data_IF_514278813212
#
_entry.id   IF_514278813212
#
_cell.length_a   1.000
_cell.length_b   1.000
_cell.length_c   1.000
_cell.angle_alpha   90.00
_cell.angle_beta   90.00
_cell.angle_gamma   90.00
#
_symmetry.space_group_name_H-M   'P 1'
#
loop_
_entity.id
_entity.type
_entity.pdbx_description
1 polymer ?
#
# COMPACT_ATOMS: atom_id res chain seq x y z
N UNK A 1 -10.68 -19.10 9.19
CA UNK A 1 -10.72 -18.31 8.26
C UNK A 1 -9.26 -17.59 8.17
N UNK A 2 -9.47 -17.14 6.92
CA UNK A 2 -7.67 -16.51 6.46
C UNK A 2 -7.70 -15.09 7.48
N UNK A 3 -7.08 -14.59 7.93
CA UNK A 3 -6.76 -13.20 8.60
C UNK A 3 -5.76 -12.62 8.07
N UNK A 4 -5.48 -12.39 6.81
CA UNK A 4 -4.41 -12.24 6.37
C UNK A 4 -4.56 -10.61 5.37
N UNK A 5 -4.26 -9.91 5.72
CA UNK A 5 -4.33 -8.58 4.82
C UNK A 5 -2.76 -7.95 3.86
N UNK A 6 -3.05 -8.57 2.75
CA UNK A 6 -1.85 -7.92 1.41
C UNK A 6 -1.82 -6.91 1.81
N UNK A 7 0.31 -7.00 1.60
CA UNK A 7 0.87 -5.21 1.97
C UNK A 7 1.04 -5.27 0.54
N UNK A 8 0.86 -4.51 -0.47
CA UNK A 8 1.41 -4.74 -2.14
C UNK A 8 2.17 -3.31 -2.00
N UNK A 9 2.90 -3.77 -2.80
CA UNK A 9 3.71 -2.16 -3.11
C UNK A 9 4.69 -2.61 -4.42
N UNK A 10 5.00 -1.40 -4.64
CA UNK A 10 6.37 -1.36 -5.48
C UNK A 10 7.56 -0.15 -5.05
N UNK A 11 9.14 -0.66 -5.23
CA UNK A 11 9.83 -0.15 -3.86
C UNK A 11 11.15 0.29 -5.28
N UNK A 12 11.55 1.27 -5.07
CA UNK A 12 13.21 1.98 -6.10
C UNK A 12 13.84 1.67 -5.31
N UNK A 13 13.82 2.37 -4.18
CA UNK A 13 14.98 3.43 -3.08
C UNK A 13 14.78 2.51 -2.17
N UNK A 14 13.92 1.62 -1.53
CA UNK A 14 14.13 1.15 -0.27
C UNK A 14 12.51 1.75 0.70
N UNK A 15 12.19 3.22 0.72
CA UNK A 15 11.29 4.23 1.40
C UNK A 15 9.88 3.50 1.34
N UNK A 16 9.54 3.07 0.09
CA UNK A 16 8.00 2.41 0.26
C UNK A 16 8.21 1.17 0.45
N UNK A 17 9.18 0.92 1.05
CA UNK A 17 9.34 -0.91 1.01
C UNK A 17 9.09 -0.73 3.13
N UNK A 18 9.38 0.37 3.47
CA UNK A 18 10.33 1.00 4.55
C UNK A 18 8.05 1.28 5.72
N UNK A 19 7.65 2.47 4.37
CA UNK A 19 6.31 2.30 4.71
C UNK A 19 5.71 1.17 5.23
N UNK A 20 5.83 -0.06 3.89
CA UNK A 20 5.10 -1.04 3.81
C UNK A 20 5.33 -2.21 5.04
N UNK A 21 6.61 -2.08 5.74
CA UNK A 21 6.87 -2.73 6.96
C UNK A 21 5.99 -1.94 8.51
N UNK A 22 6.27 -0.69 8.19
CA UNK A 22 5.25 -0.13 9.17
C UNK A 22 4.12 -0.34 9.20
N UNK A 23 2.90 -0.34 8.35
CA UNK A 23 2.15 -0.73 7.81
C UNK A 23 2.03 -2.28 8.59
N UNK A 24 2.58 -3.02 7.88
CA UNK A 24 1.99 -4.46 8.43
C UNK A 24 2.28 -4.31 9.88
N UNK A 25 3.05 -3.79 10.61
CA UNK A 25 2.89 -4.37 12.14
C UNK A 25 2.29 -3.18 12.34
N UNK A 26 1.66 -1.97 12.39
CA UNK A 26 0.47 -1.69 12.51
C UNK A 26 -0.68 -3.02 12.39
N UNK A 27 -1.01 -3.57 11.19
CA UNK A 27 -1.75 -4.63 10.99
C UNK A 27 -1.44 -5.80 11.92
N UNK A 28 0.19 -6.45 12.42
CA UNK A 28 0.09 -6.94 13.40
C UNK A 28 -0.62 -6.91 14.81
N UNK A 29 -0.75 -5.60 14.86
CA UNK A 29 -1.14 -5.23 16.45
C UNK A 29 -2.48 -5.56 16.62
N UNK A 30 -3.09 -5.83 15.93
CA UNK A 30 -4.56 -6.12 16.28
C UNK A 30 -4.79 -7.73 16.09
N UNK A 31 -5.00 -8.60 17.44
CA UNK A 31 -4.98 -9.53 17.43
C UNK A 31 -5.51 -10.84 16.69
N UNK A 32 -5.04 -11.63 15.96
CA UNK A 32 -5.11 -12.45 15.23
C UNK A 32 -5.14 -11.90 13.70
N UNK A 33 -4.98 -11.10 13.43
CA UNK A 33 -4.58 -10.54 12.29
C UNK A 33 -2.94 -10.40 11.29
N UNK A 34 -2.54 -10.84 10.37
CA UNK A 34 -0.72 -10.88 10.01
C UNK A 34 -1.34 -10.24 8.45
N UNK A 35 -0.01 -9.71 8.45
CA UNK A 35 0.41 -8.95 7.13
C UNK A 35 0.94 -10.08 6.23
N UNK A 36 0.72 -9.75 5.11
CA UNK A 36 1.62 -10.66 3.74
C UNK A 36 2.34 -9.58 3.21
N UNK A 37 3.12 -9.12 3.04
CA UNK A 37 4.30 -8.22 2.29
C UNK A 37 4.36 -9.09 1.10
N UNK A 38 4.10 -7.63 -0.08
CA UNK A 38 4.57 -8.40 -1.58
C UNK A 38 5.13 -7.57 -2.17
N UNK A 39 5.99 -7.55 -3.27
CA UNK A 39 6.17 -6.12 -3.51
C UNK A 39 5.76 -6.88 -5.51
N UNK A 40 5.87 -5.62 -6.14
CA UNK A 40 5.64 -5.92 -7.87
C UNK A 40 6.84 -6.14 -8.54
N UNK A 41 7.53 -7.16 -8.94
CA UNK A 41 8.73 -6.97 -10.08
C UNK A 41 8.64 -5.49 -10.99
N UNK A 42 10.07 -5.04 -11.43
CA UNK A 42 10.34 -3.88 -11.96
C UNK A 42 9.33 -4.38 -13.43
N UNK A 43 9.45 -3.46 -14.15
CA UNK A 43 9.04 -3.46 -15.64
C UNK A 43 10.22 -2.68 -16.34
N UNK A 44 10.74 -3.93 -17.02
CA UNK A 44 11.96 -3.90 -18.02
C UNK A 44 11.73 -3.00 -18.80
N UNK A 45 13.11 -2.41 -19.07
CA UNK A 45 12.76 -1.42 -20.62
C UNK A 45 12.73 -2.14 -21.96
N UNK A 46 12.92 -3.56 -22.11
CA UNK A 46 12.78 -4.38 -23.38
C UNK A 46 11.99 -5.42 -23.07
N UNK A 47 11.08 -5.65 -23.93
CA UNK A 47 9.88 -6.96 -23.86
C UNK A 47 10.98 -8.53 -23.64
N UNK A 48 12.11 -8.74 -23.63
CA UNK A 48 12.87 -9.68 -23.65
C UNK A 48 13.24 -9.89 -22.32
N UNK A 49 14.19 -9.63 -21.85
CA UNK A 49 14.28 -9.73 -20.11
C UNK A 49 13.22 -9.94 -19.41
N UNK A 50 13.18 -11.35 -18.97
CA UNK A 50 12.48 -11.70 -17.56
C UNK A 50 13.19 -11.44 -16.50
N UNK A 51 12.58 -11.00 -15.70
CA UNK A 51 13.18 -10.73 -14.16
C UNK A 51 13.10 -12.26 -13.52
N UNK A 52 13.72 -12.38 -12.75
CA UNK A 52 14.33 -13.35 -12.02
C UNK A 52 12.98 -13.73 -11.17
N UNK A 53 12.91 -15.44 -11.08
CA UNK A 53 11.49 -15.48 -10.02
C UNK A 53 10.95 -14.95 -8.71
N UNK A 54 12.80 -15.14 -7.99
CA UNK A 54 12.33 -14.40 -6.68
C UNK A 54 13.31 -13.27 -6.91
N UNK A 55 12.91 -11.66 -5.99
CA UNK A 55 13.76 -10.68 -5.97
C UNK A 55 15.28 -11.02 -4.57
N UNK A 56 15.72 -10.69 -5.69
CA UNK A 56 17.30 -10.48 -4.70
C UNK A 56 16.94 -10.32 -3.08
N UNK A 57 16.32 -8.74 -2.95
CA UNK A 57 15.73 -8.44 -2.30
C UNK A 57 14.31 -8.47 -1.57
N UNK A 58 13.93 -8.09 -0.28
CA UNK A 58 12.83 -7.74 -0.15
C UNK A 58 11.82 -8.80 0.14
N UNK A 59 10.24 -8.37 -0.02
CA UNK A 59 9.22 -9.13 -0.09
C UNK A 59 9.57 -10.41 -1.43
N UNK A 60 8.74 -11.78 -1.59
CA UNK A 60 8.49 -12.02 -2.41
C UNK A 60 7.73 -11.29 -3.36
N UNK A 61 7.76 -11.53 -4.70
CA UNK A 61 6.67 -10.89 -5.57
C UNK A 61 5.13 -11.48 -5.50
N UNK A 62 4.55 -10.89 -6.27
CA UNK A 62 3.32 -11.09 -5.47
C UNK A 62 2.62 -12.04 -6.72
N UNK A 63 2.01 -12.51 -6.22
CA UNK A 63 1.01 -13.81 -6.87
C UNK A 63 -0.35 -13.59 -6.91
N UNK A 64 -1.37 -13.95 -8.19
CA UNK A 64 -2.68 -13.47 -8.24
C UNK A 64 -3.57 -13.96 -6.88
N UNK A 65 -3.07 -14.97 -6.11
CA UNK A 65 -3.55 -15.92 -5.60
C UNK A 65 -3.30 -14.77 -3.99
N UNK A 66 -2.31 -14.56 -3.67
CA UNK A 66 -2.69 -13.20 -2.85
C UNK A 66 -3.68 -12.48 -2.88
N UNK A 67 -4.43 -11.46 -4.45
CA UNK A 67 -4.98 -11.12 -4.25
C UNK A 67 -6.52 -11.40 -3.62
N UNK A 68 -6.81 -13.15 -4.00
CA UNK A 68 -7.80 -14.10 -3.52
C UNK A 68 -7.92 -13.90 -2.23
N UNK A 69 -6.89 -14.62 -1.72
CA UNK A 69 -7.04 -14.81 -0.43
C UNK A 69 -6.91 -13.98 0.89
N UNK A 70 -6.59 -12.61 0.30
CA UNK A 70 -6.29 -11.92 1.72
C UNK A 70 -7.76 -11.37 2.04
N UNK A 71 -8.49 -10.49 3.08
CA UNK A 71 -9.60 -10.02 3.35
C UNK A 71 -9.75 -8.65 3.66
N UNK A 72 -8.16 -8.01 2.77
CA UNK A 72 -8.10 -6.51 2.27
C UNK A 72 -6.85 -6.32 2.06
N UNK A 73 -6.42 -5.07 1.25
CA UNK A 73 -5.06 -4.64 0.66
C UNK A 73 -4.74 -3.30 1.07
N UNK A 74 -3.25 -3.32 1.52
CA UNK A 74 -2.72 -2.56 1.89
C UNK A 74 -1.76 -1.81 0.53
N UNK A 75 -1.99 -0.88 -0.21
CA UNK A 75 -1.04 -0.98 -1.83
C UNK A 75 -0.73 0.31 -1.64
N UNK A 76 0.90 -0.49 -2.05
CA UNK A 76 1.54 1.36 -1.67
C UNK A 76 2.75 1.60 -3.05
N UNK A 77 3.33 2.63 -3.57
CA UNK A 77 4.04 2.92 -4.43
C UNK A 77 4.78 4.23 -4.60
N UNK A 78 5.74 4.34 -4.70
CA UNK A 78 6.14 5.99 -5.04
C UNK A 78 6.05 6.89 -5.70
N UNK A 79 5.88 8.19 -5.93
CA UNK A 79 5.04 9.00 -6.52
C UNK A 79 5.56 8.94 -8.20
N UNK A 80 5.26 8.76 -9.31
CA UNK A 80 5.65 9.43 -10.54
C UNK A 80 4.91 10.19 -11.29
N UNK A 81 5.13 11.83 -10.70
CA UNK A 81 4.32 13.40 -11.26
C UNK A 81 3.21 12.73 -11.17
N UNK A 82 2.77 12.66 -9.45
CA UNK A 82 1.62 12.37 -9.26
C UNK A 82 0.72 11.26 -9.16
N UNK A 83 1.14 9.98 -9.82
CA UNK A 83 0.70 8.76 -10.08
C UNK A 83 1.63 7.84 -9.73
N UNK A 84 1.07 6.61 -9.49
CA UNK A 84 1.59 5.19 -9.34
C UNK A 84 2.84 4.69 -10.40
N UNK A 85 3.82 4.50 -9.85
CA UNK A 85 5.10 3.64 -10.76
C UNK A 85 4.36 2.98 -11.56
N UNK A 86 4.54 2.50 -12.57
CA UNK A 86 4.74 1.75 -14.12
C UNK A 86 4.87 0.42 -13.07
N UNK A 87 5.31 -0.01 -12.84
CA UNK A 87 5.38 -1.64 -12.47
C UNK A 87 4.01 -1.82 -11.36
N UNK A 88 3.58 -1.16 -10.47
CA UNK A 88 2.30 -1.35 -10.08
C UNK A 88 0.81 -1.22 -10.37
N UNK A 89 1.11 -0.19 -11.73
CA UNK A 89 0.23 0.09 -12.44
C UNK A 89 -0.16 -1.46 -13.56
N UNK A 90 1.11 -1.38 -14.10
CA UNK A 90 1.29 -2.75 -15.18
C UNK A 90 0.49 -3.91 -14.28
N UNK A 91 0.79 -4.35 -12.76
CA UNK A 91 0.30 -5.50 -11.95
C UNK A 91 -1.28 -5.12 -12.28
N UNK A 92 -1.77 -4.30 -11.54
CA UNK A 92 -3.19 -3.65 -11.99
C UNK A 92 -3.86 -4.08 -13.25
N UNK A 93 -3.04 -3.78 -14.08
CA UNK A 93 -3.78 -4.00 -15.70
C UNK A 93 -3.94 -5.67 -15.90
N UNK A 94 -2.98 -6.46 -15.34
CA UNK A 94 -2.92 -7.71 -15.18
C UNK A 94 -4.01 -8.44 -14.55
N UNK A 95 -5.00 -7.53 -13.32
CA UNK A 95 -5.99 -8.27 -12.41
C UNK A 95 -7.51 -8.17 -13.22
N UNK A 96 -7.39 -8.05 -14.75
CA UNK A 96 -9.08 -8.10 -15.21
C UNK A 96 -9.72 -9.47 -15.04
N UNK A 97 -8.99 -10.74 -14.76
CA UNK A 97 -9.91 -11.74 -14.34
C UNK A 97 -10.77 -11.56 -13.12
N UNK A 98 -9.92 -10.68 -11.80
CA UNK A 98 -10.13 -10.98 -10.57
C UNK A 98 -10.91 -9.63 -10.55
N UNK A 99 -11.40 -8.71 -11.46
CA UNK A 99 -12.08 -7.30 -11.39
C UNK A 99 -13.29 -8.15 -11.93
N UNK A 100 -13.61 -8.82 -13.16
CA UNK A 100 -14.68 -10.17 -13.75
C UNK A 100 -15.02 -10.26 -12.85
N UNK A 101 -14.56 -11.18 -11.66
CA UNK A 101 -15.23 -12.13 -10.96
C UNK A 101 -15.65 -11.35 -9.72
N UNK A 102 -15.64 -10.24 -9.68
CA UNK A 102 -15.53 -9.14 -8.17
C UNK A 102 -14.69 -10.03 -6.60
N UNK A 103 -13.38 -10.27 -7.36
CA UNK A 103 -12.90 -11.03 -6.01
C UNK A 103 -12.72 -10.06 -4.74
N UNK A 104 -12.62 -8.47 -5.33
CA UNK A 104 -11.96 -7.68 -4.16
C UNK A 104 -13.49 -7.01 -3.91
N UNK A 105 -14.58 -7.05 -4.46
CA UNK A 105 -15.81 -6.46 -3.78
C UNK A 105 -15.92 -6.10 -2.20
N UNK A 106 -16.36 -5.39 -1.75
CA UNK A 106 -16.38 -5.26 -0.16
C UNK A 106 -15.03 -5.68 1.23
N UNK A 107 -14.20 -5.39 0.18
CA UNK A 107 -13.15 -5.88 0.90
C UNK A 107 -12.41 -4.32 1.10
N UNK A 108 -11.59 -3.77 2.27
CA UNK A 108 -11.31 -2.71 2.72
C UNK A 108 -9.61 -2.85 2.30
N UNK A 109 -9.77 -1.48 1.74
CA UNK A 109 -8.59 -0.90 1.22
C UNK A 109 -8.00 0.27 1.78
N UNK A 110 -6.23 -0.11 1.77
CA UNK A 110 -5.63 1.40 2.55
C UNK A 110 -4.22 1.90 1.97
N UNK A 111 -3.84 2.97 1.43
CA UNK A 111 -2.90 3.58 0.66
C UNK A 111 -2.28 4.09 1.27
N UNK A 112 -0.56 4.23 0.50
CA UNK A 112 0.67 4.62 1.09
C UNK A 112 1.88 4.95 -0.39
N UNK A 113 1.97 6.00 0.06
CA UNK A 113 3.43 6.33 -0.82
C UNK A 113 4.56 7.00 -0.35
N UNK A 114 5.63 7.45 -1.13
CA UNK A 114 7.01 8.16 -0.68
C UNK A 114 7.14 9.22 -1.74
N UNK A 115 7.43 10.15 -1.32
CA UNK A 115 7.86 11.38 -2.53
C UNK A 115 9.05 12.07 -2.00
N UNK A 116 9.51 12.47 -3.13
CA UNK A 116 11.15 13.35 -2.53
C UNK A 116 10.91 14.29 -2.17
N UNK A 117 9.57 15.40 -2.27
CA UNK A 117 9.03 16.35 -1.81
C UNK A 117 7.76 16.43 -0.99
N UNK A 118 7.38 17.59 -0.05
CA UNK A 118 6.24 17.51 0.64
C UNK A 118 5.37 17.93 -0.82
N UNK A 119 5.17 18.85 -1.37
CA UNK A 119 4.09 19.03 -2.81
C UNK A 119 4.57 18.18 -3.71
N UNK A 120 5.13 17.18 -3.72
CA UNK A 120 5.49 16.55 -4.85
C UNK A 120 4.93 15.01 -4.92
N UNK A 121 3.33 15.11 -5.17
CA UNK A 121 2.41 14.49 -5.40
C UNK A 121 2.03 13.62 -4.51
N UNK A 122 1.83 13.71 -2.80
CA UNK A 122 1.65 12.86 -1.72
C UNK A 122 0.09 12.99 -1.78
N UNK A 123 -0.59 13.74 -1.86
CA UNK A 123 -2.00 13.59 -1.93
C UNK A 123 -2.78 13.20 -3.06
N UNK A 124 -2.06 13.72 -4.61
CA UNK A 124 -2.74 13.00 -5.89
C UNK A 124 -2.37 11.36 -6.09
N UNK A 125 -1.22 11.40 -5.46
CA UNK A 125 -0.87 9.70 -5.74
C UNK A 125 -1.24 8.71 -4.89
N UNK A 126 -2.01 9.23 -3.87
CA UNK A 126 -2.77 8.65 -3.16
C UNK A 126 -4.53 8.19 -3.67
N UNK A 127 -4.87 9.36 -3.79
CA UNK A 127 -6.34 9.52 -4.94
C UNK A 127 -6.21 8.94 -6.26
N UNK A 128 -5.01 8.92 -7.03
CA UNK A 128 -4.89 8.01 -8.23
C UNK A 128 -4.83 7.08 -8.07
N UNK A 129 -4.50 6.25 -7.18
CA UNK A 129 -4.55 5.12 -6.65
C UNK A 129 -5.46 4.41 -6.59
N UNK A 130 -6.30 5.18 -5.99
CA UNK A 130 -7.62 4.77 -5.15
C UNK A 130 -8.73 4.37 -6.52
N UNK A 131 -8.31 4.93 -7.28
CA UNK A 131 -9.82 4.73 -8.84
C UNK A 131 -9.89 3.62 -8.94
N UNK A 132 -8.42 2.33 -9.52
CA UNK A 132 -8.51 1.26 -9.73
C UNK A 132 -9.31 0.37 -8.51
N UNK A 133 -8.87 0.66 -7.45
CA UNK A 133 -9.30 0.10 -5.85
C UNK A 133 -10.88 0.27 -6.40
N UNK A 134 -11.40 1.30 -6.61
CA UNK A 134 -13.19 1.52 -6.75
C UNK A 134 -13.47 0.60 -7.60
N UNK A 135 -12.85 0.87 -8.74
CA UNK A 135 -13.31 -0.59 -10.05
C UNK A 135 -13.44 -1.50 -9.70
N UNK A 136 -12.05 -2.62 -8.91
CA UNK A 136 -12.31 -3.69 -8.05
C UNK A 136 -13.39 -4.05 -6.92
N UNK A 137 -14.59 -2.41 -6.41
CA UNK A 137 -15.28 -2.50 -5.71
C UNK A 137 -15.25 -2.64 -4.32
N UNK A 138 -13.84 -2.11 -3.63
CA UNK A 138 -13.07 -2.01 -2.48
C UNK A 138 -13.26 -0.36 -1.78
N UNK A 139 -13.80 -1.22 -0.41
CA UNK A 139 -14.10 0.24 0.61
C UNK A 139 -12.77 0.91 1.08
N UNK A 140 -12.40 2.05 0.43
CA UNK A 140 -11.06 2.40 0.67
C UNK A 140 -11.40 3.49 2.37
N UNK A 141 -10.12 3.57 2.98
CA UNK A 141 -9.92 3.65 4.21
C UNK A 141 -8.76 4.57 4.18
N UNK A 142 -9.07 6.03 4.94
CA UNK A 142 -8.04 7.13 5.00
C UNK A 142 -7.50 6.94 6.41
N UNK A 143 -6.36 7.91 6.74
CA UNK A 143 -6.18 7.99 8.26
C UNK A 143 -7.12 9.33 9.08
N UNK A 144 -7.99 8.91 9.94
CA UNK A 144 -9.06 9.48 10.70
C UNK A 144 -8.00 11.14 11.58
N UNK A 145 -8.51 12.26 11.32
CA UNK A 145 -8.24 13.37 12.68
C UNK A 145 -8.24 13.30 13.67
N UNK A 146 -8.91 11.99 13.80
CA UNK A 146 -8.57 11.63 15.67
C UNK A 146 -7.09 10.96 15.54
N UNK A 147 -6.33 10.68 14.21
CA UNK A 147 -5.15 10.79 15.11
C UNK A 147 -4.62 11.86 15.16
N UNK A 148 -3.62 12.17 16.41
CA UNK A 148 -3.05 13.45 16.55
C UNK A 148 -1.70 13.60 15.92
N UNK A 149 -0.94 13.43 15.29
CA UNK A 149 0.20 12.62 14.22
C UNK A 149 -0.61 13.61 13.03
N UNK A 150 -1.61 13.30 12.79
CA UNK A 150 -2.12 13.90 11.26
C UNK A 150 -2.30 15.65 11.17
N UNK A 151 -2.60 16.10 12.59
CA UNK A 151 -2.56 17.63 12.09
C UNK A 151 -1.28 18.72 12.50
N UNK A 152 -0.66 17.51 13.60
CA UNK A 152 0.92 18.21 13.99
C UNK A 152 1.95 18.01 13.20
N UNK A 153 2.21 16.76 11.71
CA UNK A 153 2.92 16.33 11.29
C UNK A 153 3.37 17.65 10.17
N UNK A 154 4.77 17.69 10.45
CA UNK A 154 5.12 18.67 9.40
C UNK A 154 6.17 18.29 8.08
N UNK A 155 6.02 16.59 8.27
CA UNK A 155 6.50 15.68 6.72
C UNK A 155 5.16 15.17 5.73
N UNK A 156 5.73 13.87 6.07
CA UNK A 156 4.97 12.97 5.13
C UNK A 156 3.39 12.92 6.21
N UNK A 157 2.67 12.44 5.75
CA UNK A 157 1.05 12.05 6.34
C UNK A 157 -0.03 12.83 5.63
N UNK A 158 -1.14 12.42 5.53
CA UNK A 158 -2.48 12.48 4.34
C UNK A 158 -3.42 11.97 5.11
N UNK A 159 -4.66 12.49 5.33
CA UNK A 159 -6.32 11.84 5.32
C UNK A 159 -6.13 10.84 4.12
N UNK A 160 -6.13 10.98 2.78
CA UNK A 160 -6.06 10.29 1.89
C UNK A 160 -4.77 8.64 2.27
N UNK A 161 -3.99 8.69 3.15
CA UNK A 161 -3.29 7.48 3.62
C UNK A 161 -2.01 7.58 4.19
N UNK A 162 -1.13 6.59 4.42
CA UNK A 162 0.40 7.19 5.05
C UNK A 162 1.23 7.57 3.70
N UNK A 163 1.82 8.83 4.20
CA UNK A 163 3.21 9.24 3.36
C UNK A 163 4.51 9.64 4.08
N UNK A 164 5.20 9.49 3.11
CA UNK A 164 6.93 9.66 3.66
C UNK A 164 7.55 10.96 2.45
N UNK A 165 8.21 11.80 2.76
CA UNK A 165 9.08 12.68 2.39
C UNK A 165 10.18 12.21 2.24
N UNK A 166 10.68 11.46 1.67
CA UNK A 166 11.89 11.27 1.41
C UNK A 166 13.34 12.33 1.27
N UNK A 167 12.94 13.65 0.51
CA UNK A 167 13.98 14.41 0.55
C UNK A 167 14.30 14.15 -0.92
N UNK A 168 14.83 15.01 -1.40
CA UNK A 168 15.61 15.65 -2.55
C UNK A 168 16.76 14.29 -3.44
N UNK A 169 17.62 13.84 -2.13
CA UNK A 169 18.61 13.11 -2.18
C UNK A 169 17.82 11.89 -1.51
N UNK A 170 16.67 11.35 -1.08
CA UNK A 170 16.53 10.48 -0.69
C UNK A 170 17.06 9.90 0.52
N UNK A 171 16.99 10.60 1.31
CA UNK A 171 18.46 10.30 2.75
C UNK A 171 17.50 10.93 3.81
N UNK A 172 16.11 11.98 3.55
CA UNK A 172 15.35 11.86 4.88
C UNK A 172 14.84 10.72 6.15
N UNK A 173 14.92 10.49 7.01
CA UNK A 173 14.68 9.19 7.71
C UNK A 173 12.86 9.43 8.00
N UNK A 174 12.47 8.12 8.04
CA UNK A 174 10.68 8.38 8.02
C UNK A 174 10.37 8.98 9.79
N UNK A 175 10.02 10.07 9.60
CA UNK A 175 9.67 10.39 11.02
C UNK A 175 8.83 10.10 12.22
N UNK A 176 8.94 10.32 13.17
CA UNK A 176 8.04 9.52 14.03
C UNK A 176 6.65 9.78 13.57
N UNK A 177 6.29 10.64 12.91
CA UNK A 177 4.63 11.76 12.91
C UNK A 177 4.17 10.40 11.80
N UNK A 178 5.62 10.17 10.65
CA UNK A 178 4.74 9.60 9.49
C UNK A 178 4.89 7.94 10.03
N UNK A 179 5.54 7.55 10.58
CA UNK A 179 5.64 6.34 11.30
C UNK A 179 4.55 5.90 12.01
N UNK A 180 4.07 7.05 12.91
CA UNK A 180 2.84 6.66 13.57
C UNK A 180 1.90 6.77 12.51
N UNK A 181 1.53 7.23 11.83
CA UNK A 181 0.47 7.27 10.96
C UNK A 181 0.11 6.26 9.86
N UNK A 182 1.38 5.67 9.59
CA UNK A 182 1.62 4.23 8.86
C UNK A 182 0.89 3.27 9.81
N UNK A 183 1.17 3.07 11.40
CA UNK A 183 1.16 2.06 11.91
C UNK A 183 -0.48 2.30 12.07
N UNK A 184 -1.02 3.11 12.79
CA UNK A 184 -2.44 4.17 12.47
C UNK A 184 -3.07 3.11 11.46
N UNK A 185 -2.60 3.29 10.06
CA UNK A 185 -3.38 3.15 8.72
C UNK A 185 -3.12 1.43 8.99
N UNK A 186 -2.37 0.85 9.18
CA UNK A 186 -2.62 -0.96 9.73
C UNK A 186 -3.43 -1.09 10.58
N UNK A 187 -3.32 -0.39 11.43
CA UNK A 187 -4.43 -1.10 12.34
C UNK A 187 -5.44 -0.93 11.93
N UNK A 188 -5.81 0.29 11.36
CA UNK A 188 -7.70 0.51 11.34
C UNK A 188 -7.90 -0.38 10.28
N UNK A 189 -6.80 -0.40 9.09
CA UNK A 189 -7.31 -1.46 7.88
C UNK A 189 -7.55 -2.87 8.56
N UNK A 190 -6.72 -3.51 9.66
CA UNK A 190 -7.04 -4.34 10.00
C UNK A 190 -8.24 -5.33 10.98
N UNK A 191 -8.55 -3.92 11.63
CA UNK A 191 -9.84 -3.93 12.24
C UNK A 191 -10.94 -4.07 11.62
N UNK A 192 -10.90 -3.24 10.33
CA UNK A 192 -12.19 -2.89 9.56
C UNK A 192 -12.41 -4.29 8.80
N UNK A 193 -11.07 -5.24 8.47
CA UNK A 193 -11.25 -6.33 7.36
C UNK A 193 -12.35 -7.34 8.43
N UNK A 194 -10.78 -7.33 9.74
CA UNK A 194 -12.01 -8.30 10.76
C UNK A 194 -13.50 -8.17 10.96
N UNK A 195 -13.43 -6.94 11.14
CA UNK A 195 -15.22 -6.46 11.34
C UNK A 195 -16.28 -7.44 10.30
N UNK A 196 -15.23 -6.85 9.32
CA UNK A 196 -16.16 -7.46 7.50
C UNK A 196 -16.03 -8.69 7.73
N UNK A 197 -15.28 -9.39 7.83
CA UNK A 197 -15.15 -11.04 7.63
C UNK A 197 -15.98 -11.98 8.78
N UNK A 198 -15.76 -11.48 9.77
CA UNK A 198 -16.96 -11.92 11.29
C UNK A 198 -18.06 -11.46 10.94
N UNK A 199 -18.60 -11.22 10.05
CA UNK A 199 -20.14 -10.78 9.47
C UNK A 199 -20.61 -11.20 8.57
N UNK A 200 -20.03 -12.27 7.54
CA UNK A 200 -20.02 -13.33 7.12
C UNK A 200 -20.14 -14.26 6.97
#
# INVERSE_FOLDING_TARGET
MNHEILVLYYSRSGHTAQMARLIARGIEEVPGMRARLRQVPPVAPVTEVAQPPEPEDGAPYVQRQDLLDCIGLAMGSPTRFGNMAAPLKYFLDSTGAEWASGALVGKPAALFTSTSTMHGGQESTLLTMALPLLHHGMLLLGVPYTEPALTTTQSGGTPYGASHVAGAKGDNPISEHERELARALGRRLADTARKLAGNA
#
